data_IF_415507631812
#
_entry.id   IF_415507631812
#
_cell.length_a   1.000
_cell.length_b   1.000
_cell.length_c   1.000
_cell.angle_alpha   90.00
_cell.angle_beta   90.00
_cell.angle_gamma   90.00
#
_symmetry.space_group_name_H-M   'P 1'
#
loop_
_entity.id
_entity.type
_entity.pdbx_description
1 polymer ?
#
# COMPACT_ATOMS: atom_id res chain seq x y z
N UNK A 1 -55.21 -59.01 -18.57
CA UNK A 1 -55.88 -57.71 -18.22
C UNK A 1 -55.58 -56.82 -17.38
N UNK A 2 -54.36 -56.56 -17.33
CA UNK A 2 -53.54 -55.69 -15.74
C UNK A 2 -52.64 -55.16 -16.06
N UNK A 3 -51.93 -54.69 -17.17
CA UNK A 3 -50.36 -53.62 -17.36
C UNK A 3 -50.73 -52.40 -17.98
N UNK A 4 -51.80 -51.99 -18.59
CA UNK A 4 -51.74 -50.59 -19.07
C UNK A 4 -51.85 -49.06 -18.53
N UNK A 5 -52.10 -49.81 -16.71
CA UNK A 5 -51.92 -48.40 -16.13
C UNK A 5 -50.53 -47.60 -15.57
N UNK A 6 -50.06 -48.46 -15.42
CA UNK A 6 -48.28 -48.44 -14.60
C UNK A 6 -47.65 -47.41 -15.88
N UNK A 7 -48.17 -47.83 -17.06
CA UNK A 7 -46.96 -46.58 -18.09
C UNK A 7 -47.69 -45.90 -18.38
N UNK A 8 -48.81 -45.62 -18.38
CA UNK A 8 -48.72 -43.90 -18.44
C UNK A 8 -48.68 -43.05 -17.44
N UNK A 9 -48.65 -43.66 -16.23
CA UNK A 9 -48.65 -42.72 -15.27
C UNK A 9 -47.26 -42.35 -14.95
N UNK A 10 -46.38 -43.09 -15.75
CA UNK A 10 -44.61 -42.64 -15.39
C UNK A 10 -44.22 -42.13 -16.81
N UNK A 11 -45.19 -41.55 -17.89
CA UNK A 11 -45.09 -41.02 -18.80
C UNK A 11 -45.36 -39.40 -18.51
N UNK A 12 -46.70 -39.19 -17.70
CA UNK A 12 -47.07 -38.33 -17.26
C UNK A 12 -45.81 -37.47 -16.33
N UNK A 13 -45.51 -37.97 -15.42
CA UNK A 13 -44.44 -37.59 -14.27
C UNK A 13 -42.66 -37.54 -14.81
N UNK A 14 -42.74 -38.11 -15.87
CA UNK A 14 -41.26 -38.12 -16.40
C UNK A 14 -41.25 -36.79 -17.54
N UNK A 15 -42.54 -36.20 -17.89
CA UNK A 15 -42.97 -34.98 -18.58
C UNK A 15 -42.68 -34.06 -17.82
N UNK A 16 -43.61 -34.05 -16.47
CA UNK A 16 -43.33 -32.97 -15.94
C UNK A 16 -42.05 -32.78 -14.99
N UNK A 17 -41.30 -33.43 -15.01
CA UNK A 17 -39.63 -33.80 -14.86
C UNK A 17 -39.12 -32.94 -15.44
N UNK A 18 -39.40 -33.28 -17.18
CA UNK A 18 -38.74 -32.63 -18.39
C UNK A 18 -38.84 -30.96 -18.11
N UNK A 19 -40.37 -30.55 -17.89
CA UNK A 19 -40.01 -29.17 -18.36
C UNK A 19 -39.47 -28.55 -16.84
N UNK A 20 -40.06 -29.26 -15.54
CA UNK A 20 -39.26 -29.12 -14.37
C UNK A 20 -37.68 -28.49 -14.60
N UNK A 21 -36.91 -29.32 -14.92
CA UNK A 21 -35.52 -29.51 -15.69
C UNK A 21 -35.18 -28.32 -16.90
N UNK A 22 -36.06 -28.30 -17.95
CA UNK A 22 -35.78 -27.25 -18.58
C UNK A 22 -36.06 -25.87 -18.25
N UNK A 23 -36.66 -25.56 -17.21
CA UNK A 23 -36.97 -24.06 -16.32
C UNK A 23 -36.08 -24.11 -15.59
N UNK A 24 -35.60 -24.94 -14.40
CA UNK A 24 -34.11 -25.08 -13.81
C UNK A 24 -33.17 -24.67 -14.99
N UNK A 25 -32.73 -24.95 -15.91
CA UNK A 25 -31.54 -24.94 -17.10
C UNK A 25 -31.59 -23.67 -17.48
N UNK A 26 -32.88 -22.95 -17.64
CA UNK A 26 -32.96 -21.90 -18.53
C UNK A 26 -32.85 -20.56 -17.00
N UNK A 27 -33.52 -21.11 -15.94
CA UNK A 27 -32.92 -20.08 -14.79
C UNK A 27 -31.57 -19.75 -14.79
N UNK A 28 -30.98 -21.22 -14.40
CA UNK A 28 -29.25 -21.20 -14.39
C UNK A 28 -28.12 -20.32 -15.08
N UNK A 29 -29.00 -20.56 -16.82
CA UNK A 29 -28.63 -19.27 -17.76
C UNK A 29 -28.48 -18.23 -17.97
N UNK A 30 -30.01 -17.55 -17.26
CA UNK A 30 -30.03 -16.05 -16.96
C UNK A 30 -29.22 -15.95 -15.99
N UNK A 31 -29.88 -16.41 -14.99
CA UNK A 31 -28.69 -15.75 -13.66
C UNK A 31 -27.12 -15.65 -14.21
N UNK A 32 -26.49 -16.65 -14.95
CA UNK A 32 -25.28 -16.91 -15.07
C UNK A 32 -24.92 -15.55 -16.15
N UNK A 33 -25.64 -15.39 -16.86
CA UNK A 33 -25.96 -13.99 -17.82
C UNK A 33 -25.71 -12.91 -17.36
N UNK A 34 -26.79 -12.64 -16.08
CA UNK A 34 -26.54 -11.63 -15.37
C UNK A 34 -25.73 -11.46 -14.42
N UNK A 35 -25.19 -12.15 -14.57
CA UNK A 35 -23.54 -12.23 -13.37
C UNK A 35 -22.62 -12.14 -14.55
N UNK A 36 -22.53 -11.76 -15.95
CA UNK A 36 -21.74 -11.99 -16.53
C UNK A 36 -20.97 -13.14 -16.88
N UNK A 37 -21.26 -14.31 -16.64
CA UNK A 37 -20.90 -15.48 -17.12
C UNK A 37 -21.28 -16.41 -18.23
N UNK A 38 -21.16 -16.03 -19.40
CA UNK A 38 -21.72 -16.62 -20.75
C UNK A 38 -21.23 -17.70 -21.50
N UNK A 39 -19.64 -18.09 -20.76
CA UNK A 39 -19.25 -19.39 -21.37
C UNK A 39 -20.15 -20.54 -21.09
N UNK A 40 -20.12 -21.68 -22.54
CA UNK A 40 -20.71 -23.07 -22.21
C UNK A 40 -20.23 -24.31 -21.06
N UNK A 41 -19.22 -23.88 -20.13
CA UNK A 41 -18.93 -24.37 -18.81
C UNK A 41 -18.82 -23.29 -17.99
N UNK A 42 -19.57 -22.36 -17.80
CA UNK A 42 -19.49 -21.39 -16.72
C UNK A 42 -20.20 -21.91 -15.03
N UNK A 43 -21.12 -22.91 -15.77
CA UNK A 43 -21.79 -23.50 -14.24
C UNK A 43 -21.63 -24.83 -13.59
N UNK A 44 -20.51 -25.44 -14.08
CA UNK A 44 -19.91 -26.13 -13.54
C UNK A 44 -20.46 -25.90 -11.61
N UNK A 45 -20.63 -26.61 -11.00
CA UNK A 45 -21.24 -26.66 -9.53
C UNK A 45 -22.20 -25.80 -9.12
N UNK A 46 -23.25 -25.37 -9.96
CA UNK A 46 -24.12 -24.89 -10.05
C UNK A 46 -25.70 -25.53 -8.78
N UNK A 47 -25.47 -25.12 -7.78
CA UNK A 47 -26.57 -26.13 -6.77
C UNK A 47 -27.19 -24.91 -6.79
N UNK A 48 -28.60 -25.74 -6.53
CA UNK A 48 -30.13 -24.33 -6.27
C UNK A 48 -31.22 -25.59 -5.01
N UNK A 49 -31.30 -25.01 -4.23
CA UNK A 49 -31.83 -26.16 -3.33
C UNK A 49 -33.51 -24.83 -3.30
N UNK A 50 -34.23 -26.39 -3.46
CA UNK A 50 -35.79 -25.88 -3.51
C UNK A 50 -36.90 -26.56 -3.35
N UNK A 51 -37.70 -25.98 -1.84
CA UNK A 51 -38.69 -26.69 -1.70
C UNK A 51 -40.10 -26.22 -1.41
N UNK A 52 -41.49 -26.52 -1.49
CA UNK A 52 -42.80 -26.77 -1.97
C UNK A 52 -43.02 -25.11 -1.20
N UNK A 53 -42.26 -24.44 -0.80
CA UNK A 53 -42.76 -23.29 0.10
C UNK A 53 -41.82 -22.14 -0.30
N UNK A 54 -40.67 -22.79 -1.45
CA UNK A 54 -39.68 -21.87 -2.10
C UNK A 54 -40.75 -20.87 -3.25
N UNK A 55 -40.66 -19.53 -2.82
CA UNK A 55 -41.40 -19.15 -4.09
C UNK A 55 -40.59 -18.43 -5.16
N UNK A 56 -40.85 -18.01 -6.28
CA UNK A 56 -40.66 -17.75 -7.28
C UNK A 56 -39.62 -16.95 -7.19
N UNK A 57 -39.37 -15.71 -6.36
CA UNK A 57 -38.28 -14.60 -6.11
C UNK A 57 -37.18 -14.88 -5.22
N UNK A 58 -37.76 -16.30 -4.22
CA UNK A 58 -37.12 -16.36 -3.18
C UNK A 58 -35.73 -17.24 -4.71
N UNK A 59 -36.50 -18.15 -5.25
CA UNK A 59 -36.10 -19.07 -5.87
C UNK A 59 -34.83 -18.53 -6.74
N UNK A 60 -35.20 -17.25 -7.68
CA UNK A 60 -34.46 -16.24 -8.66
C UNK A 60 -33.22 -15.27 -7.70
N UNK A 61 -33.18 -14.90 -6.23
CA UNK A 61 -32.73 -14.41 -5.69
C UNK A 61 -31.23 -15.67 -5.39
N UNK A 62 -32.13 -17.05 -5.21
CA UNK A 62 -30.82 -18.05 -4.54
C UNK A 62 -29.99 -18.69 -6.04
N UNK A 63 -30.86 -18.44 -7.25
CA UNK A 63 -29.97 -19.12 -8.43
C UNK A 63 -28.79 -17.86 -8.88
N UNK A 64 -29.16 -16.20 -8.79
CA UNK A 64 -28.39 -14.78 -8.63
C UNK A 64 -27.26 -15.29 -7.61
N UNK A 65 -27.38 -15.73 -6.00
CA UNK A 65 -25.99 -16.13 -4.89
C UNK A 65 -25.17 -17.30 -5.99
N UNK A 66 -25.75 -18.02 -6.27
CA UNK A 66 -25.03 -19.51 -6.77
C UNK A 66 -24.38 -19.06 -8.16
N UNK A 67 -24.61 -17.88 -9.10
CA UNK A 67 -24.44 -17.53 -10.16
C UNK A 67 -23.60 -16.84 -9.82
N UNK A 68 -23.20 -15.57 -8.46
CA UNK A 68 -22.44 -14.72 -8.46
C UNK A 68 -21.21 -15.33 -8.05
N UNK A 69 -20.95 -16.57 -7.10
CA UNK A 69 -20.58 -17.21 -6.55
C UNK A 69 -19.35 -18.07 -7.20
N UNK A 70 -20.32 -18.43 -8.22
CA UNK A 70 -19.77 -19.44 -9.45
C UNK A 70 -19.00 -18.18 -10.60
N UNK A 71 -19.45 -16.89 -10.97
CA UNK A 71 -19.04 -16.27 -11.73
C UNK A 71 -17.80 -15.36 -10.83
N UNK A 72 -17.68 -14.90 -9.62
CA UNK A 72 -16.57 -14.78 -8.72
C UNK A 72 -15.35 -15.43 -8.39
N UNK A 73 -15.70 -17.24 -8.46
CA UNK A 73 -14.73 -18.60 -8.42
C UNK A 73 -14.19 -18.14 -9.80
N UNK A 74 -14.36 -17.90 -10.99
CA UNK A 74 -14.16 -17.19 -12.20
C UNK A 74 -13.43 -16.15 -12.78
N UNK A 75 -13.54 -15.23 -12.23
CA UNK A 75 -13.33 -14.14 -11.75
C UNK A 75 -11.92 -13.62 -12.00
N UNK A 76 -10.98 -13.93 -13.91
CA UNK A 76 -9.65 -13.80 -14.07
C UNK A 76 -8.63 -13.23 -13.05
N UNK A 77 -9.44 -11.58 -12.65
CA UNK A 77 -8.75 -10.96 -11.68
C UNK A 77 -9.43 -10.67 -10.46
N UNK A 78 -8.69 -11.46 -8.94
CA UNK A 78 -8.66 -11.72 -8.05
C UNK A 78 -8.15 -10.66 -7.09
N UNK A 79 -8.67 -10.17 -6.11
CA UNK A 79 -7.44 -9.63 -4.82
C UNK A 79 -6.45 -10.39 -4.65
N UNK A 80 -5.23 -10.05 -4.72
CA UNK A 80 -4.39 -10.76 -3.31
C UNK A 80 -3.86 -12.44 -4.57
N UNK A 81 -4.28 -12.59 -5.85
CA UNK A 81 -4.12 -13.41 -6.46
C UNK A 81 -4.16 -13.44 -8.27
N UNK A 82 -2.74 -14.65 -8.15
CA UNK A 82 -2.62 -14.66 -9.40
C UNK A 82 -3.25 -15.43 -10.52
N UNK A 83 -3.83 -15.56 -11.93
CA UNK A 83 -4.46 -16.20 -12.71
C UNK A 83 -3.69 -17.14 -13.14
N UNK A 84 -4.07 -18.70 -12.77
CA UNK A 84 -3.03 -20.15 -13.02
C UNK A 84 -3.82 -20.18 -14.63
N UNK A 85 -2.91 -20.78 -15.73
CA UNK A 85 -3.64 -20.99 -16.80
C UNK A 85 -3.89 -22.51 -16.95
N UNK A 86 -3.09 -23.44 -16.39
CA UNK A 86 -2.84 -24.55 -15.87
C UNK A 86 -4.30 -25.08 -14.95
N UNK A 87 -4.69 -24.70 -14.22
CA UNK A 87 -5.88 -25.06 -13.22
C UNK A 87 -6.92 -23.88 -14.30
N UNK A 88 -7.08 -22.90 -14.97
CA UNK A 88 -7.74 -21.70 -15.58
C UNK A 88 -8.75 -21.04 -13.98
N UNK A 89 -7.81 -21.01 -13.18
CA UNK A 89 -8.91 -19.99 -12.36
C UNK A 89 -7.94 -19.43 -11.31
N UNK A 90 -8.27 -18.21 -10.85
CA UNK A 90 -7.49 -17.31 -9.81
C UNK A 90 -7.21 -17.95 -7.74
N UNK A 91 -8.59 -18.82 -7.66
CA UNK A 91 -8.88 -19.52 -6.87
C UNK A 91 -8.10 -20.99 -6.49
N UNK A 92 -6.58 -21.51 -7.08
CA UNK A 92 -6.40 -22.10 -7.08
C UNK A 92 -5.13 -22.10 -5.58
N UNK A 93 -4.52 -22.88 -5.08
CA UNK A 93 -3.04 -23.17 -4.17
C UNK A 93 -1.77 -22.49 -5.19
N UNK A 94 -1.74 -22.61 -6.51
CA UNK A 94 -0.62 -21.94 -7.00
C UNK A 94 -0.83 -19.92 -7.27
N UNK A 95 -2.00 -20.09 -7.19
CA UNK A 95 -2.65 -18.41 -7.27
C UNK A 95 -1.72 -17.27 -6.30
N UNK A 96 -1.18 -17.93 -5.01
CA UNK A 96 -0.61 -16.66 -3.86
C UNK A 96 0.93 -17.65 -3.87
N UNK A 97 1.90 -16.91 -3.37
CA UNK A 97 3.04 -17.34 -2.77
C UNK A 97 2.93 -18.22 -1.53
N UNK A 98 3.93 -19.35 -1.46
CA UNK A 98 3.56 -20.53 -0.01
C UNK A 98 4.79 -19.60 0.84
N UNK A 99 5.22 -18.64 0.97
CA UNK A 99 6.16 -18.27 1.76
C UNK A 99 5.88 -16.66 1.53
N UNK A 100 6.39 -16.13 2.85
CA UNK A 100 6.15 -14.73 3.07
C UNK A 100 6.96 -14.11 2.60
N UNK A 101 8.41 -14.24 1.64
CA UNK A 101 9.34 -13.55 1.76
C UNK A 101 8.69 -13.80 -0.26
N UNK A 102 8.09 -14.66 -0.47
CA UNK A 102 7.80 -14.93 -2.08
C UNK A 102 7.29 -13.90 -2.94
N UNK A 103 8.07 -13.88 -3.85
CA UNK A 103 7.33 -12.82 -4.67
C UNK A 103 6.76 -13.57 -6.91
N UNK A 104 6.14 -13.19 -7.18
CA UNK A 104 5.60 -13.63 -8.50
C UNK A 104 6.80 -13.46 -9.75
N UNK A 105 7.14 -14.91 -10.16
CA UNK A 105 8.39 -15.16 -10.78
C UNK A 105 8.03 -15.32 -12.34
N UNK A 106 6.77 -14.77 -12.47
CA UNK A 106 6.39 -15.67 -14.36
C UNK A 106 5.67 -16.79 -14.22
N UNK A 107 5.81 -17.30 -15.39
CA UNK A 107 4.72 -18.90 -15.67
C UNK A 107 5.97 -20.00 -15.98
N UNK A 108 5.38 -20.78 -15.70
CA UNK A 108 6.07 -22.18 -15.87
C UNK A 108 5.93 -22.38 -17.55
N UNK A 109 6.40 -22.98 -18.59
CA UNK A 109 5.60 -23.79 -19.62
C UNK A 109 4.08 -23.96 -20.09
N UNK A 110 3.79 -24.50 -19.00
CA UNK A 110 2.25 -25.30 -18.80
C UNK A 110 1.48 -23.84 -18.02
N UNK A 111 1.82 -22.79 -17.83
CA UNK A 111 0.68 -21.76 -17.55
C UNK A 111 0.60 -21.89 -15.73
N UNK A 112 1.26 -22.27 -14.87
CA UNK A 112 1.19 -22.29 -13.86
C UNK A 112 2.00 -21.41 -13.43
N UNK A 113 1.69 -20.49 -12.28
CA UNK A 113 2.24 -19.08 -11.29
C UNK A 113 3.72 -19.80 -11.03
N UNK A 114 4.68 -18.97 -11.35
CA UNK A 114 5.97 -19.12 -10.83
C UNK A 114 6.30 -18.51 -9.11
N UNK A 115 6.72 -18.93 -8.42
CA UNK A 115 6.86 -18.18 -7.29
C UNK A 115 8.95 -18.45 -6.72
N UNK A 116 8.89 -17.24 -6.33
CA UNK A 116 10.75 -17.43 -5.68
C UNK A 116 10.68 -16.27 -5.10
N UNK A 117 11.89 -17.05 -3.64
CA UNK A 117 12.45 -15.77 -2.72
C UNK A 117 13.13 -14.31 -3.28
N UNK A 118 12.20 -13.26 -3.18
CA UNK A 118 12.79 -12.08 -3.67
C UNK A 118 14.03 -11.98 -3.98
N UNK A 119 14.85 -11.93 -2.63
CA UNK A 119 16.27 -12.11 -3.21
C UNK A 119 16.79 -12.57 -4.55
N UNK A 120 16.59 -13.90 -4.59
CA UNK A 120 16.50 -15.11 -5.30
C UNK A 120 16.18 -14.54 -6.39
N UNK A 121 15.03 -13.62 -6.94
CA UNK A 121 14.89 -12.87 -8.22
C UNK A 121 15.50 -11.79 -8.63
N UNK A 122 16.15 -11.02 -7.62
CA UNK A 122 16.85 -10.17 -7.92
C UNK A 122 18.27 -10.26 -8.15
N UNK A 123 18.89 -11.41 -7.60
CA UNK A 123 19.73 -12.15 -8.28
C UNK A 123 20.13 -12.51 -9.91
N UNK A 124 18.70 -13.32 -10.09
CA UNK A 124 18.30 -13.62 -11.68
C UNK A 124 18.47 -11.97 -12.28
N UNK A 125 17.95 -11.42 -11.88
CA UNK A 125 18.02 -9.93 -12.57
C UNK A 125 18.82 -9.49 -12.32
N UNK A 126 20.24 -9.63 -11.74
CA UNK A 126 21.59 -9.03 -11.87
C UNK A 126 21.59 -7.86 -10.59
N UNK A 127 20.50 -7.54 -10.20
CA UNK A 127 20.43 -6.16 -9.42
C UNK A 127 21.48 -6.30 -8.67
N UNK A 128 22.86 -4.87 -8.89
CA UNK A 128 23.42 -4.82 -7.98
C UNK A 128 23.68 -4.53 -6.66
N UNK A 129 21.92 -4.11 -6.20
CA UNK A 129 21.75 -3.58 -5.01
C UNK A 129 20.93 -4.58 -3.90
N UNK A 130 21.34 -6.01 -4.49
CA UNK A 130 21.11 -6.95 -3.40
C UNK A 130 21.26 -7.39 -2.46
N UNK A 131 22.97 -6.80 -2.29
CA UNK A 131 23.57 -6.88 -0.53
C UNK A 131 22.93 -5.56 0.40
N UNK A 132 22.11 -4.96 -0.03
CA UNK A 132 21.74 -3.63 0.77
C UNK A 132 20.36 -4.25 1.48
N UNK A 133 19.52 -5.82 1.08
CA UNK A 133 18.76 -6.15 1.67
C UNK A 133 19.22 -6.65 3.25
N UNK A 134 20.55 -7.02 3.27
CA UNK A 134 20.72 -7.23 4.69
C UNK A 134 22.07 -6.60 5.58
N UNK A 135 21.95 -4.89 4.79
CA UNK A 135 23.22 -4.06 5.88
C UNK A 135 22.57 -4.00 6.83
N UNK A 136 22.88 -3.12 7.34
CA UNK A 136 22.66 -2.78 9.09
C UNK A 136 21.99 -1.47 8.66
N UNK A 137 20.79 -0.21 9.25
CA UNK A 137 20.06 -1.12 8.68
C UNK A 137 19.16 -1.74 7.28
N UNK A 138 18.93 -2.54 7.20
CA UNK A 138 18.03 -3.61 5.76
C UNK A 138 17.30 -2.25 5.07
N UNK A 139 17.48 -2.45 3.72
CA UNK A 139 16.90 -1.56 2.78
C UNK A 139 16.20 -2.11 2.06
N UNK A 140 14.80 -1.48 2.29
CA UNK A 140 14.07 -2.12 0.80
C UNK A 140 14.33 -1.60 -0.25
N UNK A 141 14.33 -2.71 -1.30
CA UNK A 141 13.86 -2.39 -2.34
C UNK A 141 12.64 -2.79 -3.55
N UNK A 142 12.50 -2.21 -4.48
CA UNK A 142 11.97 -2.52 -5.30
C UNK A 142 12.25 -2.58 -6.88
N UNK A 143 11.84 -3.34 -7.62
CA UNK A 143 11.97 -3.50 -8.82
C UNK A 143 11.27 -3.74 -9.56
N UNK A 144 10.67 -3.15 -11.02
CA UNK A 144 9.81 -3.25 -11.94
C UNK A 144 10.07 -4.18 -12.78
N UNK A 145 9.50 -5.35 -13.42
CA UNK A 145 9.57 -6.34 -14.38
C UNK A 145 8.47 -6.26 -15.22
N UNK A 146 8.66 -6.12 -16.41
CA UNK A 146 7.81 -5.88 -17.50
C UNK A 146 6.93 -7.68 -17.67
N UNK A 147 5.57 -7.28 -18.30
CA UNK A 147 4.71 -8.77 -18.62
C UNK A 147 4.91 -9.30 -20.03
N UNK A 148 5.95 -9.25 -20.68
CA UNK A 148 6.98 -9.88 -21.56
C UNK A 148 7.88 -11.02 -21.06
N UNK A 149 8.59 -10.51 -20.16
CA UNK A 149 9.75 -10.70 -19.42
C UNK A 149 8.75 -12.05 -18.84
N UNK A 150 7.72 -11.75 -18.21
CA UNK A 150 6.75 -12.50 -16.79
C UNK A 150 6.31 -14.06 -17.47
N UNK A 151 6.05 -13.44 -19.21
CA UNK A 151 5.84 -15.21 -20.13
C UNK A 151 6.90 -15.49 -21.09
N UNK A 152 7.73 -15.20 -20.63
CA UNK A 152 9.15 -15.59 -21.65
C UNK A 152 9.21 -17.07 -21.09
N UNK A 153 8.83 -17.60 -20.76
CA UNK A 153 8.96 -19.24 -20.24
C UNK A 153 7.46 -19.85 -20.59
N UNK A 154 6.78 -19.36 -20.82
CA UNK A 154 5.20 -20.16 -21.19
C UNK A 154 5.01 -20.15 -22.32
N UNK A 155 4.37 -21.45 -22.78
CA UNK A 155 3.69 -21.74 -23.69
C UNK A 155 2.30 -21.24 -24.50
N UNK A 156 2.34 -20.78 -26.03
CA UNK A 156 1.27 -20.54 -26.29
C UNK A 156 -0.08 -21.16 -25.93
N UNK A 157 -0.31 -22.28 -26.44
CA UNK A 157 -1.35 -24.12 -25.57
C UNK A 157 -1.62 -23.35 -24.07
N UNK A 158 -0.63 -22.52 -23.47
CA UNK A 158 -0.93 -22.25 -21.94
C UNK A 158 -1.48 -20.83 -21.87
N UNK A 159 -1.60 -20.31 -22.69
CA UNK A 159 -2.03 -18.86 -22.39
C UNK A 159 -1.33 -17.59 -22.32
N UNK A 160 -0.28 -17.61 -23.11
CA UNK A 160 0.57 -16.81 -23.09
C UNK A 160 0.28 -15.54 -23.87
N UNK A 161 -0.65 -15.82 -24.86
CA UNK A 161 -1.18 -14.65 -25.68
C UNK A 161 -2.83 -14.53 -25.19
N UNK A 162 -3.04 -15.24 -24.35
CA UNK A 162 -4.56 -15.30 -23.88
C UNK A 162 -4.86 -13.50 -22.92
N UNK A 163 -6.00 -13.16 -23.13
CA UNK A 163 -6.24 -12.04 -22.60
C UNK A 163 -7.07 -11.69 -21.59
N UNK A 164 -7.21 -13.36 -20.84
CA UNK A 164 -8.00 -13.72 -19.84
C UNK A 164 -7.15 -12.68 -18.49
N UNK A 165 -5.96 -12.46 -18.54
CA UNK A 165 -5.28 -12.12 -17.36
C UNK A 165 -3.93 -11.62 -17.77
N UNK A 166 -4.14 -10.18 -18.75
CA UNK A 166 -2.42 -9.85 -19.25
C UNK A 166 -2.23 -9.17 -18.03
N UNK A 167 -0.73 -9.48 -17.50
CA UNK A 167 -0.10 -8.60 -16.94
C UNK A 167 0.82 -7.56 -18.00
N UNK A 168 0.76 -6.31 -17.75
CA UNK A 168 1.47 -5.68 -18.70
C UNK A 168 2.84 -5.23 -17.82
N UNK A 169 2.93 -5.29 -16.80
CA UNK A 169 4.06 -5.00 -15.87
C UNK A 169 3.70 -5.17 -14.41
N UNK A 170 4.65 -5.44 -13.15
CA UNK A 170 4.67 -5.33 -11.97
C UNK A 170 5.59 -4.65 -11.18
N UNK A 171 5.37 -4.60 -10.39
CA UNK A 171 6.38 -3.95 -9.40
C UNK A 171 6.87 -5.05 -7.93
N UNK A 172 8.04 -5.59 -8.13
CA UNK A 172 8.35 -6.73 -6.80
C UNK A 172 9.04 -5.66 -5.69
N UNK A 173 8.72 -5.75 -4.62
CA UNK A 173 9.02 -4.98 -3.36
C UNK A 173 9.72 -6.25 -2.33
N UNK A 174 10.73 -5.58 -1.17
CA UNK A 174 10.95 -6.51 -0.21
C UNK A 174 12.50 -5.72 0.50
N UNK A 175 12.86 -6.33 1.47
CA UNK A 175 11.77 -6.75 2.38
C UNK A 175 11.35 -6.17 3.21
N UNK A 176 10.31 -6.08 3.79
CA UNK A 176 9.16 -5.16 4.19
C UNK A 176 9.16 -5.67 5.53
N UNK A 177 9.76 -5.77 6.87
CA UNK A 177 9.70 -6.06 7.98
C UNK A 177 8.72 -5.85 8.95
N UNK A 178 8.04 -7.14 9.50
CA UNK A 178 6.64 -6.56 10.07
C UNK A 178 7.06 -7.92 11.84
N UNK A 179 6.55 -7.48 12.43
CA UNK A 179 6.62 -8.15 13.84
C UNK A 179 8.12 -8.93 13.88
N UNK A 180 9.06 -8.66 13.53
CA UNK A 180 10.51 -9.58 13.02
C UNK A 180 10.73 -10.49 12.05
N UNK A 181 9.70 -10.51 11.41
CA UNK A 181 9.87 -11.34 10.32
C UNK A 181 9.97 -10.54 8.67
N UNK A 182 10.64 -11.31 7.84
CA UNK A 182 10.51 -10.51 6.47
C UNK A 182 9.90 -11.19 5.60
N UNK A 183 9.05 -9.73 4.85
CA UNK A 183 8.52 -10.24 3.54
C UNK A 183 8.37 -10.08 2.08
N UNK A 184 8.09 -9.83 1.45
CA UNK A 184 7.83 -9.42 -0.06
C UNK A 184 6.60 -9.38 -0.49
N UNK A 185 6.46 -8.32 -1.56
CA UNK A 185 5.21 -8.10 -2.08
C UNK A 185 5.06 -8.15 -3.54
N UNK A 186 4.14 -8.38 -4.43
CA UNK A 186 4.05 -8.13 -5.92
C UNK A 186 2.83 -7.08 -6.27
N UNK A 187 3.36 -6.16 -6.64
CA UNK A 187 2.17 -5.23 -6.90
C UNK A 187 1.96 -5.32 -8.79
N UNK A 188 0.92 -6.24 -9.20
CA UNK A 188 0.63 -6.12 -10.81
C UNK A 188 -0.58 -5.20 -11.20
N UNK A 189 -0.11 -5.01 -12.40
CA UNK A 189 -0.56 -4.16 -13.45
C UNK A 189 -1.22 -4.75 -14.53
N UNK A 190 -2.88 -5.39 -14.25
CA UNK A 190 -3.22 -6.43 -15.11
C UNK A 190 -4.63 -5.45 -15.76
N UNK A 191 -4.60 -5.95 -17.24
CA UNK A 191 -5.82 -6.11 -17.88
C UNK A 191 -6.71 -7.57 -18.09
N UNK A 192 -7.99 -7.20 -17.29
CA UNK A 192 -9.03 -8.52 -17.89
C UNK A 192 -9.55 -8.75 -19.07
N UNK A 193 -10.30 -9.60 -19.28
CA UNK A 193 -10.86 -10.08 -20.51
C UNK A 193 -11.83 -8.86 -20.89
N UNK A 194 -12.48 -8.10 -20.20
CA UNK A 194 -13.12 -6.77 -20.19
C UNK A 194 -12.74 -5.91 -20.28
N UNK A 195 -11.43 -5.25 -20.57
CA UNK A 195 -10.63 -4.95 -20.49
C UNK A 195 -10.22 -3.86 -19.49
N UNK A 196 -11.10 -4.37 -18.07
CA UNK A 196 -10.83 -3.10 -17.19
C UNK A 196 -9.46 -3.48 -16.69
N UNK A 197 -8.54 -2.34 -16.12
CA UNK A 197 -7.27 -2.07 -15.28
C UNK A 197 -7.29 -2.23 -14.10
N UNK A 198 -6.47 -3.19 -13.46
CA UNK A 198 -6.39 -3.02 -12.29
C UNK A 198 -4.95 -2.97 -11.76
N UNK A 199 -5.03 -2.67 -10.51
CA UNK A 199 -3.78 -2.88 -9.75
C UNK A 199 -3.89 -3.69 -8.36
N UNK A 200 -3.29 -4.75 -8.68
CA UNK A 200 -3.68 -5.64 -7.86
C UNK A 200 -2.29 -5.63 -7.12
N UNK A 201 -2.49 -6.51 -5.73
CA UNK A 201 -1.43 -6.30 -4.51
C UNK A 201 -1.10 -7.72 -4.34
N UNK A 202 -0.40 -8.78 -4.72
CA UNK A 202 -0.09 -10.33 -4.12
C UNK A 202 1.18 -10.08 -2.90
N UNK A 203 0.56 -10.42 -1.59
CA UNK A 203 1.27 -10.42 -0.71
C UNK A 203 0.89 -11.72 0.48
N UNK A 204 1.91 -12.65 1.09
CA UNK A 204 1.69 -12.87 2.60
C UNK A 204 0.20 -12.68 3.17
N UNK A 205 -0.71 -13.13 3.82
CA UNK A 205 -2.02 -12.95 4.48
C UNK A 205 -1.90 -11.70 5.49
N UNK A 206 -0.71 -12.47 6.26
CA UNK A 206 -0.35 -11.96 7.66
C UNK A 206 0.23 -9.93 7.01
N UNK A 207 1.19 -9.93 6.01
CA UNK A 207 1.36 -8.55 5.37
C UNK A 207 0.22 -7.72 4.94
N UNK A 208 -0.33 -8.52 4.12
CA UNK A 208 -1.33 -7.87 3.82
C UNK A 208 -2.62 -7.12 4.99
N UNK A 209 -3.03 -8.20 6.06
CA UNK A 209 -3.48 -7.95 7.08
C UNK A 209 -3.00 -6.30 8.14
N UNK A 210 -1.79 -6.20 7.94
CA UNK A 210 -0.54 -5.02 8.71
C UNK A 210 -0.39 -4.18 7.96
N UNK A 211 -0.95 -4.38 6.28
CA UNK A 211 -0.66 -2.86 5.48
C UNK A 211 -2.01 -2.41 5.56
N UNK A 212 -2.90 -2.97 5.48
CA UNK A 212 -4.54 -2.66 5.92
C UNK A 212 -5.18 -1.85 7.32
N UNK A 213 -4.44 -2.20 7.92
CA UNK A 213 -4.56 -1.93 9.55
C UNK A 213 -3.61 -0.79 9.90
N UNK A 214 -2.39 -0.14 8.47
CA UNK A 214 -1.77 0.82 9.00
C UNK A 214 -2.35 2.21 8.50
N UNK A 215 -3.34 1.79 8.53
CA UNK A 215 -4.51 3.22 8.68
C UNK A 215 -4.45 4.45 9.60
N UNK A 216 -3.89 4.03 10.61
CA UNK A 216 -4.35 4.72 12.18
C UNK A 216 -3.15 4.70 12.82
N UNK A 217 -1.43 4.59 11.57
CA UNK A 217 -0.08 4.73 12.47
C UNK A 217 0.59 5.74 11.32
N UNK A 218 0.41 7.25 11.86
CA UNK A 218 1.15 8.21 11.57
C UNK A 218 2.86 7.83 11.15
N UNK A 219 2.81 7.72 9.97
CA UNK A 219 4.13 7.83 10.06
C UNK A 219 5.52 6.27 9.80
N UNK A 220 4.46 5.19 10.15
CA UNK A 220 5.73 4.07 9.70
C UNK A 220 5.91 3.64 8.57
N UNK A 221 6.93 2.65 8.31
CA UNK A 221 6.96 2.55 6.92
C UNK A 221 6.29 1.77 5.99
N UNK A 222 5.35 0.90 6.93
CA UNK A 222 4.45 -0.29 6.05
C UNK A 222 3.45 0.69 5.91
N UNK A 223 2.69 2.22 6.70
CA UNK A 223 1.84 2.72 6.46
C UNK A 223 2.14 3.51 5.38
N UNK A 224 3.67 3.96 4.88
CA UNK A 224 4.04 4.52 3.10
C UNK A 224 4.01 3.91 2.40
N UNK A 225 4.12 2.73 2.49
CA UNK A 225 4.09 1.38 1.41
C UNK A 225 2.46 1.07 1.35
N UNK A 226 1.98 1.34 2.08
CA UNK A 226 0.09 1.36 1.81
C UNK A 226 -0.04 2.75 1.38
N UNK A 227 0.43 3.66 1.47
CA UNK A 227 -0.46 5.26 1.02
C UNK A 227 0.15 4.85 -0.34
N UNK A 228 1.60 4.45 -0.71
CA UNK A 228 2.25 4.66 -1.96
C UNK A 228 1.25 3.65 -2.98
N UNK A 229 0.78 2.51 -2.50
CA UNK A 229 0.42 1.37 -3.27
C UNK A 229 -1.21 1.81 -3.81
N UNK A 230 -1.79 2.69 -2.47
CA UNK A 230 -3.22 3.24 -2.45
C UNK A 230 -3.34 4.14 -3.74
N UNK A 231 -2.41 5.11 -3.76
CA UNK A 231 -2.16 5.78 -4.31
C UNK A 231 -1.32 5.73 -5.87
N UNK A 232 -1.07 4.95 -6.62
CA UNK A 232 -0.65 4.38 -7.25
C UNK A 232 -2.00 3.60 -8.03
N UNK A 233 -3.01 2.43 -7.17
CA UNK A 233 -4.32 2.18 -7.41
C UNK A 233 -4.90 3.12 -7.63
N UNK A 234 -5.53 4.20 -6.78
CA UNK A 234 -6.14 5.45 -7.93
C UNK A 234 -6.15 5.87 -8.73
N UNK A 235 -4.14 5.93 -9.33
CA UNK A 235 -3.63 6.89 -10.74
C UNK A 235 -4.56 5.58 -11.60
N UNK A 236 -3.94 4.33 -11.16
CA UNK A 236 -4.64 3.43 -12.49
C UNK A 236 -6.07 3.15 -12.57
N UNK A 237 -6.47 3.36 -11.45
CA UNK A 237 -8.30 3.19 -11.63
C UNK A 237 -8.62 4.30 -12.50
N UNK A 238 -8.37 5.83 -12.23
CA UNK A 238 -8.41 6.96 -13.05
C UNK A 238 -7.92 7.01 -14.27
N UNK A 239 -6.97 6.36 -14.51
CA UNK A 239 -6.41 5.56 -16.08
C UNK A 239 -7.36 4.72 -16.76
N UNK A 240 -8.14 3.54 -16.07
CA UNK A 240 -9.11 2.65 -16.50
C UNK A 240 -10.44 3.28 -16.72
N UNK A 241 -10.64 4.42 -15.94
CA UNK A 241 -12.31 5.13 -16.93
C UNK A 241 -11.92 5.84 -18.21
N UNK A 242 -10.75 6.37 -18.32
CA UNK A 242 -10.50 6.20 -19.92
C UNK A 242 -9.87 5.56 -20.55
N UNK A 243 -9.73 4.32 -20.14
CA UNK A 243 -9.06 3.16 -21.25
C UNK A 243 -9.76 2.78 -22.10
N UNK A 244 -9.91 3.24 -23.56
CA UNK A 244 -10.62 2.41 -24.48
C UNK A 244 -11.12 1.57 -24.77
N UNK A 245 -12.24 0.47 -24.20
CA UNK A 245 -12.73 -0.79 -24.77
C UNK A 245 -12.80 -1.37 -25.79
N UNK A 246 -12.78 -0.51 -26.79
CA UNK A 246 -12.49 -0.61 -28.65
C UNK A 246 -11.19 0.67 -28.49
N UNK A 247 -10.15 -0.57 -28.75
CA UNK A 247 -8.70 -0.05 -29.74
C UNK A 247 -7.63 -1.02 -28.95
N UNK A 248 -7.30 -1.66 -30.26
CA UNK A 248 -5.96 -1.84 -30.35
C UNK A 248 -5.17 -1.27 -31.41
N UNK A 249 -4.22 0.12 -31.10
CA UNK A 249 -4.07 0.53 -32.22
C UNK A 249 -3.18 1.06 -31.71
N UNK A 250 -2.27 2.31 -32.59
CA UNK A 250 -1.13 3.10 -32.15
C UNK A 250 -1.44 4.67 -31.20
N UNK A 251 -2.83 4.70 -31.39
CA UNK A 251 -3.21 5.61 -29.87
C UNK A 251 -3.41 4.87 -28.80
N UNK A 252 -2.74 3.50 -28.62
CA UNK A 252 -2.95 3.46 -26.86
C UNK A 252 -1.15 3.71 -26.21
N UNK A 253 -0.39 3.53 -27.23
CA UNK A 253 0.80 4.07 -26.81
C UNK A 253 1.22 5.12 -25.43
N UNK A 254 0.72 6.18 -25.56
CA UNK A 254 0.68 7.40 -24.63
C UNK A 254 0.14 6.75 -23.30
N UNK A 255 -1.19 6.56 -23.45
CA UNK A 255 -1.70 5.47 -22.18
C UNK A 255 -1.46 4.54 -21.50
N UNK A 256 -0.61 3.68 -22.35
CA UNK A 256 0.47 2.71 -22.09
C UNK A 256 1.86 3.00 -21.01
N UNK A 257 2.34 3.87 -21.44
CA UNK A 257 3.50 4.68 -21.01
C UNK A 257 3.35 5.61 -19.83
N UNK A 258 2.25 5.87 -19.64
CA UNK A 258 0.97 6.73 -18.38
C UNK A 258 1.38 5.29 -17.24
N UNK A 259 0.86 4.69 -17.86
CA UNK A 259 0.54 3.03 -16.40
C UNK A 259 1.83 2.70 -16.50
N UNK A 260 3.15 2.78 -17.25
CA UNK A 260 4.76 2.33 -16.71
C UNK A 260 5.07 3.28 -16.09
N UNK A 261 4.35 4.96 -16.28
CA UNK A 261 5.02 5.82 -14.84
C UNK A 261 4.32 5.70 -13.94
N UNK A 262 3.47 5.48 -13.70
CA UNK A 262 2.52 5.25 -12.37
C UNK A 262 3.65 4.03 -11.44
N UNK A 263 4.04 3.04 -11.93
CA UNK A 263 4.48 1.54 -11.75
C UNK A 263 5.98 2.20 -11.25
N UNK A 264 6.89 3.02 -12.27
CA UNK A 264 7.97 3.58 -11.98
C UNK A 264 7.90 4.09 -10.63
N UNK A 265 7.14 5.26 -10.56
CA UNK A 265 6.56 6.00 -9.51
C UNK A 265 6.30 5.34 -8.21
N UNK A 266 5.90 4.09 -8.49
CA UNK A 266 5.53 2.99 -7.24
C UNK A 266 6.85 2.60 -6.61
N UNK A 267 7.64 2.10 -7.80
CA UNK A 267 8.91 1.73 -7.75
C UNK A 267 9.87 3.34 -6.01
N UNK A 268 9.86 4.26 -6.58
CA UNK A 268 10.48 5.19 -5.86
C UNK A 268 9.96 5.52 -4.88
N UNK A 269 8.41 5.26 -4.67
CA UNK A 269 7.80 5.98 -3.80
C UNK A 269 8.03 4.85 -2.32
N UNK A 270 7.96 3.49 -2.60
CA UNK A 270 8.69 2.45 -1.71
C UNK A 270 10.09 2.70 -1.25
N UNK A 271 10.79 2.89 -2.24
CA UNK A 271 12.14 2.58 -1.34
C UNK A 271 12.49 4.42 -1.00
N UNK A 272 11.83 5.22 -1.46
CA UNK A 272 12.54 6.51 -1.06
C UNK A 272 11.96 6.59 0.55
N UNK A 273 10.81 6.28 1.08
CA UNK A 273 9.86 6.02 1.89
C UNK A 273 10.52 5.58 3.03
N UNK A 274 10.94 4.19 2.56
CA UNK A 274 11.92 3.10 3.47
C UNK A 274 13.06 3.32 4.33
N UNK A 275 13.78 4.59 3.00
CA UNK A 275 15.42 5.57 3.36
C UNK A 275 14.54 6.77 4.61
N UNK A 276 13.84 7.41 4.75
CA UNK A 276 13.30 8.22 5.43
C UNK A 276 12.74 7.59 6.98
N UNK A 277 12.54 6.24 7.10
CA UNK A 277 11.85 5.95 8.56
C UNK A 277 13.15 5.90 9.38
N UNK A 278 14.59 5.07 8.50
CA UNK A 278 16.27 5.44 9.43
C UNK A 278 16.44 6.49 9.86
N UNK A 279 16.26 7.70 9.07
CA UNK A 279 16.55 8.95 9.46
C UNK A 279 15.60 9.45 10.05
N UNK A 280 14.91 9.29 10.34
CA UNK A 280 13.60 10.09 11.71
C UNK A 280 13.90 9.01 12.73
N UNK A 281 14.10 8.02 13.01
CA UNK A 281 14.78 7.49 14.28
C UNK A 281 15.38 7.12 14.72
N UNK A 282 16.81 7.11 14.01
CA UNK A 282 17.98 7.37 14.32
C UNK A 282 18.00 8.61 14.70
N UNK A 283 17.68 9.54 14.67
CA UNK A 283 17.38 11.59 15.21
C UNK A 283 16.75 10.78 16.21
N UNK A 284 15.40 10.20 16.40
CA UNK A 284 14.71 10.05 17.76
C UNK A 284 15.28 9.51 19.06
N UNK A 285 16.38 8.84 18.80
CA UNK A 285 17.15 7.76 19.29
C UNK A 285 17.97 8.52 19.73
N UNK A 286 18.87 9.44 18.98
CA UNK A 286 19.55 10.12 19.27
C UNK A 286 19.06 11.71 20.06
N UNK A 287 18.08 12.08 19.60
CA UNK A 287 17.46 12.49 20.30
C UNK A 287 16.96 12.91 21.83
N UNK A 288 16.43 10.93 21.85
CA UNK A 288 16.13 10.76 23.50
C UNK A 288 17.61 10.45 24.22
N UNK A 289 19.20 9.97 23.65
CA UNK A 289 20.02 9.61 24.44
C UNK A 289 20.63 11.44 24.77
N UNK A 290 20.32 12.18 23.81
CA UNK A 290 20.73 13.63 24.46
C UNK A 290 19.98 14.48 25.46
N UNK A 291 20.78 14.47 26.85
CA UNK A 291 20.59 15.41 27.29
C UNK A 291 19.82 16.72 27.24
N UNK A 292 18.96 17.36 26.53
CA UNK A 292 18.77 18.83 25.47
C UNK A 292 18.38 19.67 26.92
N UNK A 293 18.83 21.06 26.37
CA UNK A 293 18.61 21.68 27.66
C UNK A 293 17.62 22.46 27.46
N UNK A 294 16.21 22.21 26.90
CA UNK A 294 14.82 22.87 26.30
C UNK A 294 14.50 23.90 27.63
N UNK A 295 14.45 23.51 28.41
CA UNK A 295 13.96 24.46 29.91
C UNK A 295 15.03 25.72 29.92
N UNK A 296 16.35 26.13 29.55
CA UNK A 296 17.12 26.84 29.94
C UNK A 296 17.18 27.71 28.04
N UNK A 297 16.23 27.18 27.45
CA UNK A 297 16.41 27.85 25.71
C UNK A 297 15.83 29.28 25.86
N UNK A 298 15.00 29.74 26.53
CA UNK A 298 14.34 31.03 26.97
C UNK A 298 15.36 31.85 27.86
N UNK A 299 15.70 31.38 28.72
CA UNK A 299 16.83 31.78 29.74
C UNK A 299 18.55 32.56 29.06
N UNK A 300 18.55 31.50 28.19
CA UNK A 300 19.82 31.96 27.63
C UNK A 300 19.35 32.80 26.26
N UNK A 301 18.68 32.64 25.49
CA UNK A 301 18.38 34.17 24.61
C UNK A 301 18.26 35.26 25.54
N UNK A 302 17.97 35.58 26.60
CA UNK A 302 18.00 36.87 27.66
C UNK A 302 19.25 37.20 27.85
N UNK A 303 19.76 36.29 28.33
CA UNK A 303 21.07 36.25 28.83
C UNK A 303 22.74 36.37 28.05
N UNK A 304 22.23 35.35 27.20
CA UNK A 304 23.36 35.83 25.83
C UNK A 304 23.75 37.18 25.78
N UNK A 305 25.25 37.19 25.23
CA UNK A 305 25.99 38.54 24.89
C UNK A 305 25.32 38.40 23.42
N UNK A 306 25.41 39.67 22.37
CA UNK A 306 24.98 40.06 21.14
C UNK A 306 26.30 39.01 20.60
N UNK A 307 27.34 39.04 20.57
CA UNK A 307 27.97 38.21 19.75
C UNK A 307 27.96 36.82 20.04
N UNK A 308 26.62 36.32 20.73
CA UNK A 308 26.49 34.64 20.81
C UNK A 308 24.91 34.19 19.71
N UNK A 309 24.80 35.33 19.09
CA UNK A 309 23.34 35.25 18.14
C UNK A 309 24.12 34.88 16.59
N UNK A 310 23.53 33.87 16.11
CA UNK A 310 24.13 33.52 14.72
C UNK A 310 22.79 32.96 13.63
N UNK A 311 23.03 33.23 12.10
CA UNK A 311 22.16 33.09 11.04
C UNK A 311 22.85 31.53 10.73
N UNK A 312 21.65 30.86 11.01
CA UNK A 312 22.62 29.56 10.41
C UNK A 312 21.50 29.40 8.21
N UNK A 313 23.02 29.73 7.83
CA UNK A 313 22.69 30.19 6.29
C UNK A 313 22.21 28.68 5.46
N UNK A 314 22.27 27.48 6.57
CA UNK A 314 21.63 26.51 5.29
C UNK A 314 20.59 26.06 6.22
N UNK A 315 19.89 26.01 7.20
CA UNK A 315 18.65 25.99 7.67
C UNK A 315 17.78 27.29 8.29
N UNK A 316 18.00 28.20 7.84
CA UNK A 316 17.22 29.44 7.82
C UNK A 316 17.23 29.85 9.35
N UNK A 317 17.95 29.28 10.46
CA UNK A 317 17.26 29.27 11.70
C UNK A 317 18.41 30.75 12.40
N UNK A 318 17.90 31.13 13.28
CA UNK A 318 18.98 31.70 14.64
C UNK A 318 19.41 31.22 15.35
N UNK A 319 20.38 30.87 15.77
CA UNK A 319 21.29 29.86 16.54
C UNK A 319 21.39 30.61 17.75
N UNK A 320 21.43 30.64 19.08
CA UNK A 320 21.52 31.39 20.52
C UNK A 320 22.75 30.43 21.05
N UNK A 321 23.84 30.69 21.39
CA UNK A 321 24.71 29.81 22.33
C UNK A 321 24.49 30.55 23.46
N UNK A 322 24.59 29.39 24.46
CA UNK A 322 24.02 29.90 25.93
C UNK A 322 25.68 29.35 26.78
N UNK A 323 25.11 29.69 27.87
CA UNK A 323 26.43 28.69 28.43
C UNK A 323 26.87 27.25 28.42
N UNK A 324 27.89 26.92 28.85
CA UNK A 324 28.29 25.37 28.99
C UNK A 324 28.39 25.07 27.50
N UNK A 325 28.74 25.32 26.40
CA UNK A 325 28.18 25.16 25.35
C UNK A 325 27.20 24.44 24.79
N UNK A 326 26.10 24.73 25.81
CA UNK A 326 24.59 24.84 24.96
C UNK A 326 24.23 25.69 23.67
N UNK A 327 23.52 25.32 23.01
CA UNK A 327 23.05 26.01 21.96
C UNK A 327 21.66 25.98 21.36
N UNK A 328 21.06 27.13 20.90
CA UNK A 328 19.46 26.85 20.96
C UNK A 328 19.03 27.34 19.65
N UNK A 329 18.49 26.38 18.57
CA UNK A 329 17.86 27.21 17.72
C UNK A 329 16.32 27.50 17.59
N UNK A 330 16.34 28.75 17.04
CA UNK A 330 14.90 29.34 16.88
C UNK A 330 14.34 29.43 15.85
N UNK A 331 13.15 29.51 14.79
CA UNK A 331 12.74 30.48 14.13
C UNK A 331 12.64 31.70 13.86
N UNK A 332 12.78 32.46 12.84
CA UNK A 332 13.12 34.32 12.61
C UNK A 332 11.87 34.47 13.61
N UNK A 333 10.56 34.41 13.49
CA UNK A 333 9.64 34.59 14.64
C UNK A 333 9.87 34.21 16.22
N UNK A 334 11.11 33.85 16.72
CA UNK A 334 11.48 33.02 18.18
C UNK A 334 10.90 32.00 18.44
N UNK A 335 10.04 31.16 17.86
CA UNK A 335 10.15 29.97 18.31
C UNK A 335 11.22 29.15 18.24
N UNK A 336 11.23 28.04 19.44
CA UNK A 336 12.28 27.11 19.46
C UNK A 336 11.86 25.87 18.32
N UNK A 337 13.31 25.76 17.99
CA UNK A 337 12.65 24.73 17.05
C UNK A 337 13.49 23.73 17.89
N UNK A 338 14.53 23.76 18.33
CA UNK A 338 15.52 22.24 18.88
C UNK A 338 16.52 22.93 20.05
N UNK A 339 17.15 22.37 21.13
CA UNK A 339 18.39 22.32 21.41
C UNK A 339 19.55 21.47 21.45
N UNK A 340 20.24 22.08 21.60
CA UNK A 340 21.97 20.84 21.18
C UNK A 340 22.74 21.67 22.32
N UNK A 341 23.69 20.72 22.18
CA UNK A 341 25.51 20.90 22.87
C UNK A 341 26.33 20.86 21.40
N UNK A 342 27.09 22.44 21.77
CA UNK A 342 27.93 22.35 20.29
C UNK A 342 29.28 22.78 21.52
N UNK A 343 30.14 22.20 21.35
CA UNK A 343 31.03 22.47 21.43
C UNK A 343 32.15 23.66 21.64
N UNK A 344 33.14 24.31 21.59
CA UNK A 344 33.72 25.85 20.98
C UNK A 344 34.35 25.65 19.74
N UNK A 345 35.31 24.64 19.86
CA UNK A 345 35.88 24.07 18.26
C UNK A 345 34.70 23.85 17.38
N UNK A 346 33.44 23.33 17.50
CA UNK A 346 32.42 23.31 16.33
C UNK A 346 31.81 24.24 16.10
N UNK A 347 31.41 25.39 17.01
CA UNK A 347 30.98 26.42 16.68
C UNK A 347 32.00 27.59 15.83
N UNK A 348 33.42 27.77 16.54
CA UNK A 348 34.04 28.28 15.43
C UNK A 348 34.74 27.53 13.89
N UNK A 349 34.62 26.40 13.74
CA UNK A 349 34.17 25.25 12.79
C UNK A 349 33.35 26.44 11.96
N UNK A 350 32.10 25.96 12.09
CA UNK A 350 30.79 26.45 11.99
C UNK A 350 30.96 27.90 11.26
N UNK A 351 31.84 28.98 12.00
CA UNK A 351 31.71 30.31 11.77
C UNK A 351 32.79 30.42 10.40
N UNK A 352 33.89 29.53 10.58
CA UNK A 352 35.28 29.89 9.86
C UNK A 352 34.52 29.15 8.37
N UNK A 353 33.49 28.20 8.62
CA UNK A 353 32.87 28.10 7.00
C UNK A 353 31.54 29.01 6.66
N UNK A 354 31.86 30.07 7.44
CA UNK A 354 30.44 30.75 6.59
C UNK A 354 28.87 30.24 6.58
N UNK A 355 28.95 28.90 7.91
CA UNK A 355 27.51 28.40 7.91
C UNK A 355 27.00 29.14 9.19
N UNK A 356 27.35 29.44 9.89
CA UNK A 356 26.96 30.51 10.99
C UNK A 356 27.32 32.16 11.13
N UNK A 357 26.54 32.71 10.36
CA UNK A 357 27.03 34.11 10.33
C UNK A 357 26.49 35.31 11.59
N UNK A 358 27.80 36.00 11.75
CA UNK A 358 26.96 36.96 13.04
C UNK A 358 26.00 37.49 12.70
N UNK A 359 24.99 37.89 13.95
CA UNK A 359 23.89 38.83 13.63
C UNK A 359 24.24 40.20 14.28
N UNK A 360 23.67 41.43 13.51
CA UNK A 360 24.12 42.63 13.81
C UNK A 360 22.67 42.70 15.33
N UNK A 361 23.58 43.60 15.93
CA UNK A 361 23.34 44.55 17.31
C UNK A 361 21.54 44.56 16.89
N UNK A 362 21.43 45.50 15.89
CA UNK A 362 19.85 45.26 15.42
C UNK A 362 19.05 44.11 15.55
N UNK A 363 19.95 43.45 14.78
CA UNK A 363 18.97 42.01 14.30
C UNK A 363 18.56 41.19 15.57
N UNK A 364 19.68 41.55 16.38
CA UNK A 364 19.72 40.47 17.85
C UNK A 364 18.53 41.44 19.07
N UNK A 365 18.56 42.38 18.84
CA UNK A 365 17.67 43.20 19.93
C UNK A 365 15.95 43.27 19.12
N UNK A 366 15.86 43.21 17.62
CA UNK A 366 14.33 42.50 16.87
C UNK A 366 14.49 41.41 17.56
N UNK A 367 14.83 40.53 17.78
CA UNK A 367 14.51 38.75 17.77
C UNK A 367 14.34 38.92 19.40
N UNK A 368 15.26 39.23 20.06
CA UNK A 368 14.54 38.80 21.39
C UNK A 368 13.80 39.56 21.92
N UNK A 369 13.12 40.25 21.27
CA UNK A 369 11.47 41.28 21.43
C UNK A 369 10.78 40.25 20.63
N UNK A 370 10.89 39.53 19.75
CA UNK A 370 9.83 38.44 19.02
C UNK A 370 9.98 37.28 19.89
N UNK A 371 10.95 37.36 20.85
CA UNK A 371 10.67 35.52 21.79
C UNK A 371 10.17 36.43 23.21
N UNK A 372 10.41 37.22 23.28
CA UNK A 372 9.64 37.72 24.71
C UNK A 372 7.92 37.87 24.48
N UNK A 373 7.70 38.92 22.84
CA UNK A 373 6.15 38.63 22.62
C UNK A 373 5.75 37.58 23.03
N UNK A 374 6.46 36.75 22.60
CA UNK A 374 6.12 34.89 22.32
C UNK A 374 5.87 34.13 23.47
N UNK A 375 6.85 34.52 24.35
CA UNK A 375 6.65 33.85 25.97
C UNK A 375 5.13 34.52 26.68
N UNK A 376 5.13 36.01 26.40
CA UNK A 376 3.82 36.42 26.95
C UNK A 376 3.09 35.98 26.53
N UNK A 377 2.71 35.61 25.34
CA UNK A 377 1.14 35.44 24.77
C UNK A 377 1.17 33.50 24.91
N UNK A 378 2.16 33.32 25.45
CA UNK A 378 1.79 31.90 25.94
C UNK A 378 1.48 31.69 27.27
N UNK A 379 2.21 32.21 28.08
CA UNK A 379 1.63 32.66 29.16
C UNK A 379 0.47 33.15 29.35
N UNK A 380 -0.55 34.30 28.83
CA UNK A 380 -1.49 34.26 28.32
C UNK A 380 -2.32 33.59 28.33
N UNK A 381 -2.28 32.83 27.37
CA UNK A 381 -2.89 31.67 26.56
C UNK A 381 -2.90 30.53 27.54
N UNK A 382 -2.11 30.15 28.57
CA UNK A 382 -2.09 28.88 29.64
C UNK A 382 -3.01 29.43 30.63
N UNK A 383 -3.35 30.70 30.90
CA UNK A 383 -3.85 31.03 32.42
C UNK A 383 -5.51 30.89 32.36
N UNK A 384 -5.89 30.38 31.42
CA UNK A 384 -7.31 29.75 31.26
C UNK A 384 -7.39 27.85 30.99
N UNK A 385 -7.34 27.46 32.34
CA UNK A 385 -7.60 25.83 32.70
C UNK A 385 -9.27 25.85 32.93
N UNK A 386 -10.05 24.90 32.86
CA UNK A 386 -11.25 24.89 32.92
C UNK A 386 -11.05 24.01 34.68
N UNK A 387 -12.13 24.65 35.86
CA UNK A 387 -11.78 24.22 36.67
C UNK A 387 -12.12 22.60 37.15
N UNK A 388 -11.17 21.87 37.93
CA UNK A 388 -10.98 20.72 38.01
C UNK A 388 -12.35 20.10 39.03
N UNK A 389 -12.75 19.28 38.48
CA UNK A 389 -14.35 18.67 39.26
C UNK A 389 -13.70 17.45 39.70
N UNK A 390 -13.37 17.58 40.58
CA UNK A 390 -13.21 16.43 42.25
C UNK A 390 -14.11 17.32 43.33
N UNK A 391 -15.24 16.64 42.53
CA UNK A 391 -16.27 16.54 44.19
C UNK A 391 -15.90 15.61 45.29
N UNK A 392 -15.50 15.81 46.04
CA UNK A 392 -14.93 14.44 47.06
C UNK A 392 -16.19 13.90 47.56
N UNK A 393 -16.15 11.90 47.72
CA UNK A 393 -16.75 11.55 49.12
C UNK A 393 -16.00 11.78 49.64
N UNK A 394 -16.62 12.24 51.21
CA UNK A 394 -16.36 11.83 52.45
C UNK A 394 -17.04 10.40 52.95
N UNK A 395 -16.04 9.83 53.84
CA UNK A 395 -16.78 8.66 54.78
C UNK A 395 -18.12 8.28 55.85
N UNK A 396 -18.86 7.21 55.95
CA UNK A 396 -19.69 7.16 56.80
C UNK A 396 -19.90 5.78 56.45
#
# INVERSE_FOLDING_TARGET
MGESGHSMSSGRLDEAAGRAVAALRALRAAALAECGATDPGAGDGFRLEWDAGTGAEALAGRALEAAAEIAAERQAIRPGRVYCYDCQTSSCAHACPATPEEVFAGYEPTGRPRWCEFFNLLLKLGDPRTETLFAKPPQVLACMIDGATLKLEQLASFGRHSLTYRIWAQVVAGYLHVDGARYALTAQLVEGAGRELRLQVIADRRLAERLAESLDGEGSALARVHDALDEARHEVESLGAVWPRAHSGPASGPSRERAFGILRHLVHSIERKGRQQYRRTRHAEVRAAQQRPVHKACEDVLDAAAGCFFHDAVKHAIIVAGKAGRAHAFSPTGRLITSLNIGRDELDSRQRRRRYLPLSREEVERFREACRRREAGLAAAGGEAPGDGRTGAAPA
#
